data_IF_030668633015
#
_entry.id   IF_030668633015
#
_cell.length_a   1.000
_cell.length_b   1.000
_cell.length_c   1.000
_cell.angle_alpha   90.00
_cell.angle_beta   90.00
_cell.angle_gamma   90.00
#
_symmetry.space_group_name_H-M   'P 1'
#
loop_
_entity.id
_entity.type
_entity.pdbx_description
1 polymer ?
#
# COMPACT_ATOMS: atom_id res chain seq x y z
N UNK A 1 -39.59 7.12 1.27
CA UNK A 1 -39.40 5.42 0.56
C UNK A 1 -39.48 5.47 -1.05
N UNK A 2 -39.04 5.70 -1.59
CA UNK A 2 -39.19 4.22 -2.91
C UNK A 2 -38.29 3.31 -2.96
N UNK A 3 -39.01 2.47 -4.30
CA UNK A 3 -38.61 0.97 -3.97
C UNK A 3 -37.06 0.62 -4.40
N UNK A 4 -36.42 -0.03 -4.14
CA UNK A 4 -34.75 -0.22 -4.97
C UNK A 4 -34.96 -1.18 -6.12
N UNK A 5 -34.93 -0.56 -7.34
CA UNK A 5 -34.66 -1.30 -8.31
C UNK A 5 -33.72 -2.41 -8.72
N UNK A 6 -33.60 -3.63 -9.06
CA UNK A 6 -32.34 -5.15 -8.99
C UNK A 6 -31.71 -4.19 -10.10
N UNK A 7 -30.55 -3.42 -9.94
CA UNK A 7 -29.68 -3.30 -10.74
C UNK A 7 -28.75 -4.69 -11.04
N UNK A 8 -29.31 -5.05 -12.15
CA UNK A 8 -28.20 -6.51 -12.59
C UNK A 8 -27.53 -5.50 -13.99
N UNK A 9 -26.40 -4.86 -13.02
CA UNK A 9 -25.23 -4.68 -14.21
C UNK A 9 -24.39 -5.97 -14.48
N UNK A 10 -24.85 -6.73 -15.84
CA UNK A 10 -23.62 -7.58 -16.40
C UNK A 10 -22.64 -6.95 -16.59
N UNK A 11 -21.43 -6.74 -15.87
CA UNK A 11 -20.41 -6.65 -15.95
C UNK A 11 -20.06 -6.59 -17.79
N UNK A 12 -19.94 -6.03 -18.64
CA UNK A 12 -19.12 -5.96 -19.58
C UNK A 12 -17.49 -5.83 -19.52
N UNK A 13 -16.99 -7.10 -19.63
CA UNK A 13 -15.87 -6.93 -19.42
C UNK A 13 -14.93 -6.72 -20.56
N UNK A 14 -14.64 -5.67 -20.88
CA UNK A 14 -14.00 -5.11 -21.96
C UNK A 14 -12.83 -5.85 -22.31
N UNK A 15 -12.69 -6.99 -23.01
CA UNK A 15 -11.86 -7.94 -23.67
C UNK A 15 -11.04 -7.37 -24.94
N UNK A 16 -10.93 -6.21 -25.20
CA UNK A 16 -10.57 -5.70 -26.43
C UNK A 16 -9.31 -4.92 -26.12
N UNK A 17 -9.06 -4.55 -24.50
CA UNK A 17 -8.04 -3.52 -24.49
C UNK A 17 -6.48 -4.29 -24.55
N UNK A 18 -6.57 -5.69 -23.47
CA UNK A 18 -4.77 -6.62 -24.09
C UNK A 18 -4.58 -6.50 -25.57
N UNK A 19 -5.68 -7.23 -26.34
CA UNK A 19 -5.08 -7.36 -27.25
C UNK A 19 -4.17 -6.45 -27.98
N UNK A 20 -5.69 -4.81 -28.04
CA UNK A 20 -4.95 -3.74 -28.76
C UNK A 20 -3.96 -3.06 -28.05
N UNK A 21 -3.66 -3.14 -27.03
CA UNK A 21 -2.50 -2.50 -25.99
C UNK A 21 -1.17 -3.50 -26.41
N UNK A 22 -0.92 -4.99 -27.01
CA UNK A 22 -0.32 -6.14 -27.41
C UNK A 22 0.16 -5.97 -28.43
N UNK A 23 -0.99 -5.46 -29.82
CA UNK A 23 -0.86 -4.87 -31.07
C UNK A 23 -0.10 -3.57 -31.27
N UNK A 24 -0.34 -2.47 -30.45
CA UNK A 24 -0.04 -1.20 -30.52
C UNK A 24 1.96 -1.07 -29.83
N UNK A 25 1.94 -1.92 -28.92
CA UNK A 25 3.58 -2.12 -28.67
C UNK A 25 4.64 -2.85 -29.56
N UNK A 26 3.35 -3.86 -30.14
CA UNK A 26 4.25 -4.84 -30.92
C UNK A 26 4.40 -3.52 -32.29
N UNK A 27 3.90 -2.99 -32.67
CA UNK A 27 3.78 -2.20 -33.57
C UNK A 27 4.94 -0.55 -33.46
N UNK A 28 4.93 -0.48 -32.60
CA UNK A 28 5.71 0.55 -31.66
C UNK A 28 6.83 0.07 -31.39
N UNK A 29 7.15 -1.51 -30.84
CA UNK A 29 8.53 -1.97 -31.08
C UNK A 29 8.94 -1.98 -32.48
N UNK A 30 8.10 -2.49 -33.65
CA UNK A 30 8.39 -2.58 -35.41
C UNK A 30 8.85 -0.97 -35.59
N UNK A 31 8.21 -0.01 -35.13
CA UNK A 31 8.90 1.34 -35.38
C UNK A 31 10.51 1.47 -35.07
N UNK A 32 10.75 1.04 -33.99
CA UNK A 32 11.89 1.30 -33.55
C UNK A 32 13.16 0.52 -34.04
N UNK A 33 12.78 -0.57 -34.41
CA UNK A 33 13.76 -1.98 -34.41
C UNK A 33 14.09 -1.71 -36.00
N UNK A 34 13.14 -1.59 -36.91
CA UNK A 34 13.35 -1.20 -38.32
C UNK A 34 14.48 0.00 -38.72
N UNK A 35 14.55 0.65 -38.00
CA UNK A 35 15.66 1.68 -38.52
C UNK A 35 17.11 1.45 -37.41
N UNK A 36 16.73 0.69 -36.70
CA UNK A 36 18.00 0.05 -36.09
C UNK A 36 18.34 -1.39 -36.85
N UNK A 37 18.35 -1.84 -37.18
CA UNK A 37 18.58 -3.11 -38.20
C UNK A 37 18.60 -3.23 -39.19
N UNK A 38 17.74 -2.08 -40.00
CA UNK A 38 18.51 -1.49 -41.40
C UNK A 38 18.75 -0.56 -41.75
N UNK A 39 19.15 0.19 -40.70
CA UNK A 39 20.12 1.62 -40.80
C UNK A 39 20.95 1.97 -39.61
N UNK A 40 20.71 1.86 -38.44
CA UNK A 40 21.86 1.97 -37.52
C UNK A 40 22.96 0.90 -37.68
N UNK A 41 22.70 -0.61 -37.86
CA UNK A 41 23.69 -1.43 -37.87
C UNK A 41 24.47 -1.19 -39.20
N UNK A 42 23.58 -1.28 -40.29
CA UNK A 42 24.50 -1.18 -41.47
C UNK A 42 25.47 0.11 -42.09
N UNK A 43 25.19 1.09 -41.31
CA UNK A 43 25.19 2.33 -42.07
C UNK A 43 26.10 3.23 -40.40
N UNK A 44 25.56 2.70 -39.54
CA UNK A 44 26.15 3.68 -38.19
C UNK A 44 27.26 2.89 -37.86
N UNK A 45 27.08 1.60 -37.36
CA UNK A 45 28.10 0.74 -36.97
C UNK A 45 29.12 -0.04 -38.54
N UNK A 46 28.61 0.21 -39.79
CA UNK A 46 29.59 -0.49 -40.67
C UNK A 46 28.98 -1.70 -40.95
N UNK A 47 28.07 -2.85 -39.93
CA UNK A 47 28.24 -3.85 -39.95
C UNK A 47 27.94 -4.78 -41.62
N UNK A 48 28.96 -5.78 -42.40
CA UNK A 48 28.66 -6.09 -43.28
C UNK A 48 28.83 -7.82 -43.05
N UNK A 49 27.92 -8.36 -44.31
CA UNK A 49 28.24 -9.69 -44.45
C UNK A 49 27.58 -10.77 -42.72
N UNK A 50 27.86 -12.19 -42.81
CA UNK A 50 27.66 -12.67 -41.60
C UNK A 50 27.29 -11.82 -40.43
N UNK A 51 27.98 -10.70 -40.15
CA UNK A 51 28.33 -9.63 -38.67
C UNK A 51 27.06 -8.84 -38.58
N UNK A 52 26.70 -8.26 -39.88
CA UNK A 52 25.18 -7.62 -40.23
C UNK A 52 23.88 -8.23 -39.79
N UNK A 53 23.81 -9.56 -40.85
CA UNK A 53 22.69 -10.85 -40.31
C UNK A 53 22.59 -11.03 -39.25
N UNK A 54 23.84 -11.09 -38.34
CA UNK A 54 23.63 -11.64 -36.94
C UNK A 54 23.64 -10.63 -36.61
N UNK A 55 23.97 -9.54 -35.95
CA UNK A 55 23.29 -7.94 -35.58
C UNK A 55 21.59 -7.84 -35.45
N UNK A 56 21.10 -8.35 -36.77
CA UNK A 56 19.80 -7.76 -37.49
C UNK A 56 19.10 -9.16 -36.90
N UNK A 57 19.52 -10.00 -36.59
CA UNK A 57 18.83 -10.95 -35.90
C UNK A 57 18.92 -11.30 -34.79
N UNK A 58 20.22 -10.85 -34.00
CA UNK A 58 19.66 -10.46 -32.33
C UNK A 58 18.86 -9.47 -32.15
N UNK A 59 19.06 -8.13 -32.78
CA UNK A 59 17.64 -6.92 -32.26
C UNK A 59 16.31 -7.23 -32.69
N UNK A 60 15.85 -8.44 -33.60
CA UNK A 60 14.45 -8.81 -34.30
C UNK A 60 14.48 -9.90 -32.80
N UNK A 61 15.45 -10.93 -32.63
CA UNK A 61 15.14 -11.66 -31.01
C UNK A 61 14.71 -11.14 -30.01
N UNK A 62 15.57 -9.92 -29.49
CA UNK A 62 15.62 -9.62 -28.73
C UNK A 62 14.35 -8.98 -28.22
N UNK A 63 13.60 -8.18 -29.51
CA UNK A 63 12.14 -7.88 -29.45
C UNK A 63 11.12 -8.55 -29.53
N UNK A 64 11.06 -9.91 -30.11
CA UNK A 64 10.28 -10.96 -30.14
C UNK A 64 10.37 -11.61 -28.87
N UNK A 65 11.96 -11.55 -27.73
CA UNK A 65 11.43 -11.93 -26.47
C UNK A 65 10.94 -10.90 -25.53
N UNK A 66 11.09 -9.71 -25.78
CA UNK A 66 10.65 -8.68 -24.99
C UNK A 66 8.80 -8.61 -25.32
N UNK A 67 8.27 -8.60 -26.58
CA UNK A 67 6.98 -8.72 -26.60
C UNK A 67 6.52 -10.12 -26.49
N UNK A 68 6.69 -11.22 -26.38
CA UNK A 68 6.65 -12.43 -25.94
C UNK A 68 6.34 -12.41 -24.11
N UNK A 69 7.34 -11.48 -23.80
CA UNK A 69 7.27 -12.04 -22.40
C UNK A 69 6.22 -10.65 -21.51
N UNK A 70 6.05 -9.67 -22.77
CA UNK A 70 5.16 -8.32 -21.93
C UNK A 70 3.33 -9.42 -22.18
N UNK A 71 3.32 -9.75 -23.38
CA UNK A 71 2.03 -10.65 -23.64
C UNK A 71 1.98 -11.60 -22.48
N UNK A 72 2.79 -12.11 -22.15
CA UNK A 72 2.72 -13.32 -20.81
C UNK A 72 2.48 -12.84 -19.89
N UNK A 73 3.00 -11.49 -19.49
CA UNK A 73 2.76 -10.86 -18.35
C UNK A 73 1.20 -10.43 -18.16
N UNK A 74 0.78 -9.87 -19.36
CA UNK A 74 -0.40 -9.00 -19.45
C UNK A 74 -1.71 -10.28 -19.28
N UNK A 75 -1.04 -11.66 -20.27
CA UNK A 75 -2.11 -12.61 -19.71
C UNK A 75 -2.18 -13.23 -18.49
N UNK A 76 -1.12 -13.21 -17.77
CA UNK A 76 -0.97 -13.69 -16.26
C UNK A 76 -1.91 -12.83 -15.54
N UNK A 77 -1.71 -11.48 -15.57
CA UNK A 77 -2.42 -10.51 -14.78
C UNK A 77 -3.82 -11.04 -15.23
N UNK A 78 -4.54 -10.97 -16.31
CA UNK A 78 -5.67 -11.09 -16.62
C UNK A 78 -6.39 -12.32 -16.09
N UNK A 79 -5.62 -13.31 -16.35
CA UNK A 79 -5.83 -14.51 -15.61
C UNK A 79 -6.03 -14.61 -13.89
N UNK A 80 -4.89 -13.85 -13.71
CA UNK A 80 -5.21 -13.32 -11.79
C UNK A 80 -6.19 -12.79 -11.90
N UNK A 81 -6.39 -11.70 -12.23
CA UNK A 81 -7.66 -10.94 -12.16
C UNK A 81 -9.17 -11.94 -12.39
N UNK A 82 -9.04 -12.52 -13.44
CA UNK A 82 -10.40 -13.65 -13.03
C UNK A 82 -10.76 -14.37 -12.16
N UNK A 83 -9.48 -15.24 -11.77
CA UNK A 83 -9.57 -15.88 -10.46
C UNK A 83 -10.01 -15.58 -9.40
N UNK A 84 -9.44 -14.09 -9.13
CA UNK A 84 -9.88 -13.26 -8.12
C UNK A 84 -11.54 -12.78 -8.13
N UNK A 85 -12.21 -12.79 -9.27
CA UNK A 85 -13.22 -12.37 -9.67
C UNK A 85 -13.95 -13.46 -9.17
N UNK A 86 -13.69 -14.80 -9.79
CA UNK A 86 -14.37 -16.18 -9.38
C UNK A 86 -14.29 -16.63 -8.11
N UNK A 87 -13.04 -15.87 -6.98
CA UNK A 87 -12.79 -16.29 -5.85
C UNK A 87 -13.89 -15.38 -4.91
N UNK A 88 -13.81 -13.89 -5.70
CA UNK A 88 -14.90 -13.15 -5.09
C UNK A 88 -16.67 -13.54 -4.88
N UNK A 89 -16.43 -13.85 -5.82
CA UNK A 89 -18.46 -14.54 -6.42
C UNK A 89 -18.29 -15.27 -5.55
N UNK A 90 -17.51 -16.67 -5.75
CA UNK A 90 -17.85 -18.01 -4.80
C UNK A 90 -17.56 -17.68 -3.14
N UNK A 91 -17.24 -17.02 -2.73
CA UNK A 91 -17.47 -16.40 -1.42
C UNK A 91 -18.36 -15.22 -1.25
N UNK A 92 -19.16 -14.56 -2.07
CA UNK A 92 -20.41 -13.66 -1.59
C UNK A 92 -19.55 -12.22 -1.63
N UNK A 93 -18.15 -12.59 -1.81
CA UNK A 93 -17.85 -10.97 -1.80
C UNK A 93 -17.89 -9.92 -2.31
N UNK A 94 -18.25 -8.94 -2.79
CA UNK A 94 -18.28 -7.87 -4.09
C UNK A 94 -16.72 -7.45 -4.61
N UNK A 95 -16.78 -7.33 -5.99
CA UNK A 95 -15.30 -7.37 -6.58
C UNK A 95 -14.89 -5.84 -7.48
N UNK A 96 -14.65 -4.87 -6.96
CA UNK A 96 -14.28 -3.89 -7.90
C UNK A 96 -12.69 -3.44 -8.60
N UNK A 97 -12.62 -3.56 -9.87
CA UNK A 97 -11.07 -3.40 -10.48
C UNK A 97 -10.22 -2.48 -10.49
N UNK A 98 -11.24 -1.05 -10.29
CA UNK A 98 -10.55 0.03 -10.17
C UNK A 98 -11.26 1.55 -8.97
N UNK A 99 -10.72 1.87 -8.06
CA UNK A 99 -11.29 2.10 -7.02
C UNK A 99 -10.07 3.66 -6.36
N UNK A 100 -9.74 3.81 -7.41
CA UNK A 100 -8.25 4.73 -7.61
C UNK A 100 -8.85 6.09 -6.96
N UNK A 101 -10.23 6.77 -7.26
CA UNK A 101 -10.95 7.72 -6.93
C UNK A 101 -11.13 7.74 -5.36
N UNK A 102 -11.31 6.25 -4.50
CA UNK A 102 -11.72 6.53 -3.29
C UNK A 102 -11.03 7.27 -2.24
N UNK A 103 -11.37 7.84 -1.33
CA UNK A 103 -10.27 7.71 -0.42
C UNK A 103 -10.27 6.46 0.96
N UNK A 104 -9.55 6.22 0.82
CA UNK A 104 -9.14 5.07 2.03
C UNK A 104 -9.15 4.97 3.36
N UNK A 105 -8.53 6.41 3.15
CA UNK A 105 -8.05 6.65 4.80
C UNK A 105 -7.08 6.40 5.64
N UNK A 106 -6.49 7.01 6.64
CA UNK A 106 -5.26 6.28 7.49
C UNK A 106 -3.87 6.98 7.24
N UNK A 107 -2.67 6.93 7.48
CA UNK A 107 -1.58 7.74 7.49
C UNK A 107 -1.36 8.16 6.08
N UNK A 108 -1.33 6.72 5.21
CA UNK A 108 -0.73 6.49 3.44
C UNK A 108 -2.01 7.38 3.06
N UNK A 109 -3.31 7.79 3.25
CA UNK A 109 -4.50 9.01 2.38
C UNK A 109 -4.00 10.32 2.93
N UNK A 110 -3.69 9.85 4.06
CA UNK A 110 -3.39 11.94 4.63
C UNK A 110 -1.75 12.59 4.25
N UNK A 111 -1.04 11.64 4.08
CA UNK A 111 0.28 11.73 3.56
C UNK A 111 0.53 11.61 2.00
N UNK A 112 -0.07 11.08 2.03
CA UNK A 112 0.24 10.87 0.17
C UNK A 112 -0.21 11.31 -0.43
N UNK A 113 -0.08 12.39 -1.81
CA UNK A 113 -0.95 13.27 -2.84
C UNK A 113 -1.75 12.02 -3.70
N UNK A 114 -3.24 12.52 -3.51
CA UNK A 114 -4.06 11.68 -4.67
C UNK A 114 -3.25 11.45 -6.05
N UNK A 115 -2.51 12.13 -6.60
CA UNK A 115 -1.52 11.86 -8.03
C UNK A 115 -0.33 10.51 -7.46
N UNK A 116 -0.25 10.97 -6.34
CA UNK A 116 1.13 9.51 -6.43
C UNK A 116 0.28 8.46 -5.41
N UNK A 117 -0.96 8.02 -5.82
CA UNK A 117 -1.68 7.28 -5.27
C UNK A 117 -2.27 6.45 -6.16
N UNK A 118 -2.75 4.96 -6.54
CA UNK A 118 -3.85 4.08 -7.01
C UNK A 118 -4.37 2.92 -6.60
N UNK A 119 -5.36 2.41 -6.63
CA UNK A 119 -5.70 1.40 -5.50
C UNK A 119 -7.03 0.68 -6.70
N UNK A 120 -6.62 -0.63 -6.51
CA UNK A 120 -6.85 -1.48 -7.46
C UNK A 120 -7.38 -2.35 -6.67
N UNK A 121 -8.44 -4.03 -7.53
CA UNK A 121 -8.58 -5.06 -7.15
C UNK A 121 -9.15 -4.90 -5.93
N UNK A 122 -9.93 -3.91 -5.65
CA UNK A 122 -11.04 -4.19 -4.05
C UNK A 122 -11.60 -5.15 -4.26
N UNK A 123 -11.82 -5.44 -3.08
CA UNK A 123 -12.51 -6.93 -2.79
C UNK A 123 -13.53 -6.06 -1.28
N UNK A 124 -14.67 -6.33 -1.39
CA UNK A 124 -15.61 -5.46 -0.02
C UNK A 124 -16.34 -6.92 0.49
N UNK A 125 -15.86 -7.55 1.63
CA UNK A 125 -16.50 -8.50 2.27
C UNK A 125 -17.04 -7.95 3.89
N UNK A 126 -17.65 -6.90 3.97
CA UNK A 126 -17.84 -5.97 5.04
C UNK A 126 -19.59 -6.41 5.84
N UNK A 127 -20.16 -7.22 4.64
CA UNK A 127 -21.55 -7.71 4.63
C UNK A 127 -21.46 -9.50 4.92
N UNK A 128 -20.13 -9.88 5.31
CA UNK A 128 -20.38 -11.47 5.35
C UNK A 128 -19.60 -11.65 6.91
N UNK A 129 -19.92 -12.76 7.41
CA UNK A 129 -19.25 -13.29 8.51
C UNK A 129 -17.96 -12.94 9.43
N UNK A 130 -16.70 -12.73 8.72
CA UNK A 130 -15.43 -12.25 9.07
C UNK A 130 -15.37 -10.24 7.74
N UNK A 131 -16.42 -9.80 8.45
CA UNK A 131 -16.48 -8.20 7.97
C UNK A 131 -14.56 -7.51 7.42
N UNK A 132 -14.86 -7.50 6.29
CA UNK A 132 -13.71 -6.72 5.91
C UNK A 132 -13.65 -6.32 4.68
N UNK A 133 -13.17 -4.74 4.02
CA UNK A 133 -12.24 -4.53 2.73
C UNK A 133 -11.42 -4.35 2.51
N UNK A 134 -10.67 -4.82 1.30
CA UNK A 134 -8.93 -4.61 0.93
C UNK A 134 -8.52 -4.13 -0.47
N UNK A 135 -7.64 -3.76 -0.96
CA UNK A 135 -7.51 -3.36 -2.44
C UNK A 135 -5.82 -3.17 -2.48
N UNK A 136 -5.42 -3.41 -3.42
CA UNK A 136 -4.46 -3.23 -4.47
C UNK A 136 -3.59 -1.87 -3.74
N UNK A 137 -2.90 -1.41 -3.52
CA UNK A 137 -2.52 0.39 -3.33
C UNK A 137 -0.98 0.82 -4.13
N UNK A 138 -1.30 0.89 -5.26
CA UNK A 138 0.17 1.54 -5.29
C UNK A 138 0.87 3.17 -5.23
N UNK A 139 1.54 3.06 -4.42
CA UNK A 139 1.94 4.40 -3.82
C UNK A 139 3.15 5.15 -4.13
N UNK A 140 3.41 6.36 -4.50
CA UNK A 140 4.75 6.81 -4.93
C UNK A 140 5.07 7.78 -3.93
N UNK A 141 6.50 7.49 -3.41
CA UNK A 141 7.26 8.36 -2.49
C UNK A 141 8.07 8.82 -2.76
N UNK A 142 8.43 9.81 -1.99
CA UNK A 142 9.69 10.84 -2.81
C UNK A 142 9.56 12.00 -3.70
N UNK A 143 10.34 12.70 -3.91
CA UNK A 143 10.10 13.78 -4.75
C UNK A 143 11.15 13.19 -6.33
N UNK A 144 10.35 13.42 -7.46
CA UNK A 144 10.52 13.29 -8.84
C UNK A 144 11.62 12.82 -9.30
N UNK A 145 13.00 13.38 -8.55
CA UNK A 145 14.25 12.73 -9.23
C UNK A 145 14.66 11.75 -7.73
N UNK A 146 13.68 11.28 -7.07
CA UNK A 146 14.13 9.72 -6.06
C UNK A 146 12.81 9.31 -5.43
N UNK A 147 11.87 9.29 -6.71
CA UNK A 147 10.24 8.48 -6.09
C UNK A 147 10.37 7.56 -6.22
N UNK A 148 9.72 6.24 -5.21
CA UNK A 148 9.80 5.10 -4.93
C UNK A 148 8.26 4.64 -5.20
N UNK A 149 8.31 3.51 -6.18
CA UNK A 149 6.96 3.07 -6.39
C UNK A 149 6.87 1.72 -5.16
N UNK A 150 5.71 2.07 -4.61
CA UNK A 150 5.52 0.74 -3.62
C UNK A 150 4.31 0.47 -3.65
N UNK A 151 3.99 -1.39 -3.61
CA UNK A 151 2.74 -1.87 -3.66
C UNK A 151 2.44 -2.58 -2.20
N UNK A 152 1.31 -2.41 -2.14
CA UNK A 152 1.09 -3.04 -0.76
C UNK A 152 -0.71 -3.22 -1.33
N UNK A 153 -1.33 -4.19 -0.14
CA UNK A 153 -2.48 -4.63 -0.01
C UNK A 153 -2.69 -4.37 1.22
N UNK A 154 -3.68 -3.04 1.25
CA UNK A 154 -4.38 -2.46 2.64
C UNK A 154 -5.52 -3.49 2.88
N UNK A 155 -5.85 -3.69 4.09
CA UNK A 155 -7.28 -4.37 4.40
C UNK A 155 -7.93 -3.32 5.34
N UNK A 156 -8.99 -3.34 5.61
CA UNK A 156 -9.86 -2.97 6.70
C UNK A 156 -10.74 -3.56 7.31
N UNK A 157 -10.13 -3.36 8.96
CA UNK A 157 -11.47 -4.28 9.58
C UNK A 157 -12.43 -3.34 10.18
N UNK A 158 -13.83 -3.10 10.02
CA UNK A 158 -14.42 -2.41 11.03
C UNK A 158 -14.07 -2.70 12.29
N UNK A 159 -14.31 -1.72 13.30
CA UNK A 159 -14.17 -1.76 14.85
C UNK A 159 -15.59 -1.65 14.94
N UNK A 160 -16.17 -2.47 16.58
CA UNK A 160 -17.81 -2.18 16.93
C UNK A 160 -18.13 -0.69 17.69
N UNK A 161 -16.74 0.15 17.64
CA UNK A 161 -16.64 1.49 18.32
C UNK A 161 -15.57 2.18 17.56
N UNK A 162 -15.90 3.55 17.69
CA UNK A 162 -14.64 4.60 17.55
C UNK A 162 -13.80 3.98 18.61
N UNK A 163 -12.07 4.61 18.34
CA UNK A 163 -11.18 4.26 19.11
C UNK A 163 -9.90 5.09 18.78
N UNK A 164 -9.26 5.81 19.62
CA UNK A 164 -7.91 7.13 19.32
C UNK A 164 -7.16 6.11 18.37
N UNK A 165 -6.57 6.98 17.79
CA UNK A 165 -5.72 6.61 16.23
C UNK A 165 -4.21 5.95 17.75
N UNK A 166 -4.27 4.56 16.67
CA UNK A 166 -2.98 4.51 17.23
C UNK A 166 -2.31 3.42 16.01
N UNK A 167 -1.28 3.37 16.22
CA UNK A 167 -0.56 3.13 14.61
C UNK A 167 0.87 2.06 15.51
N UNK A 168 0.94 0.77 15.02
CA UNK A 168 1.87 -0.13 15.23
C UNK A 168 2.49 -0.39 14.28
N UNK A 169 3.46 0.16 14.00
CA UNK A 169 4.56 -0.32 12.75
C UNK A 169 5.67 -1.01 13.51
N UNK A 170 5.81 -2.32 12.25
CA UNK A 170 6.77 -3.29 12.80
C UNK A 170 8.17 -2.56 12.27
N UNK A 171 8.64 -3.52 13.82
CA UNK A 171 10.60 -2.91 13.37
C UNK A 171 11.06 -3.75 12.39
N UNK A 172 10.40 -4.63 11.67
CA UNK A 172 11.31 -6.01 10.80
C UNK A 172 11.38 -5.09 9.72
N UNK A 173 10.49 -3.27 9.47
CA UNK A 173 10.90 -2.84 8.40
C UNK A 173 9.89 -3.12 6.85
N UNK A 174 10.01 -2.42 6.28
CA UNK A 174 9.33 -2.35 4.65
C UNK A 174 8.10 -2.46 4.62
N UNK A 175 7.17 -2.42 5.91
CA UNK A 175 5.60 -1.81 5.71
C UNK A 175 5.31 -0.53 5.58
N UNK A 176 4.47 -0.51 5.26
CA UNK A 176 3.46 0.55 4.53
C UNK A 176 4.12 2.68 5.04
N UNK A 177 3.22 2.06 6.63
CA UNK A 177 4.14 3.03 7.44
C UNK A 177 5.08 3.71 7.63
N UNK A 178 6.25 2.07 7.61
CA UNK A 178 7.65 2.96 7.40
C UNK A 178 7.81 3.74 5.89
N UNK A 179 7.11 3.40 5.18
CA UNK A 179 7.39 4.11 3.76
C UNK A 179 7.31 5.67 3.97
N UNK A 180 6.28 5.74 4.87
CA UNK A 180 5.70 7.22 4.75
C UNK A 180 6.57 7.99 5.09
N UNK A 181 6.73 9.54 4.38
CA UNK A 181 7.38 11.38 4.62
C UNK A 181 7.01 11.48 5.85
N UNK A 182 6.48 11.15 6.67
CA UNK A 182 6.31 11.75 7.75
C UNK A 182 6.27 10.66 8.57
N UNK A 183 6.95 10.56 10.15
CA UNK A 183 6.91 9.73 10.78
C UNK A 183 6.25 10.48 12.24
N UNK A 184 5.58 9.51 13.12
CA UNK A 184 5.00 9.71 14.54
C UNK A 184 6.08 10.75 14.99
N UNK A 185 6.40 11.89 16.13
CA UNK A 185 7.17 12.30 16.63
C UNK A 185 7.49 11.23 17.65
N UNK A 186 8.61 11.31 18.58
CA UNK A 186 9.07 10.68 19.55
C UNK A 186 8.31 10.95 21.07
N UNK A 187 7.47 11.84 21.16
CA UNK A 187 6.50 12.20 21.99
C UNK A 187 5.18 11.34 21.77
N UNK A 188 4.93 10.83 20.34
CA UNK A 188 4.09 10.00 20.21
C UNK A 188 4.13 9.09 20.81
N UNK A 189 5.36 8.22 21.12
CA UNK A 189 6.08 7.39 20.81
C UNK A 189 5.83 6.26 22.75
N UNK A 190 4.57 5.22 22.74
CA UNK A 190 4.31 4.90 23.54
C UNK A 190 5.05 3.10 23.09
N UNK A 191 6.15 2.88 24.61
CA UNK A 191 7.09 1.76 24.96
C UNK A 191 5.75 0.94 25.82
N UNK A 192 5.95 -0.16 25.26
CA UNK A 192 4.71 -1.08 26.07
C UNK A 192 5.77 -2.05 27.14
N UNK A 193 5.58 -2.54 27.84
CA UNK A 193 6.23 -3.77 28.99
C UNK A 193 6.38 -5.01 28.00
N UNK A 194 7.35 -5.79 28.28
CA UNK A 194 7.79 -7.38 27.61
C UNK A 194 8.70 -6.75 26.22
N UNK A 195 8.30 -7.94 25.28
CA UNK A 195 8.86 -7.74 24.10
C UNK A 195 8.03 -7.05 23.23
N UNK A 196 7.13 -6.41 23.78
CA UNK A 196 6.54 -6.06 22.65
C UNK A 196 6.98 -4.58 21.37
N UNK A 197 7.41 -3.94 22.15
CA UNK A 197 8.33 -3.11 21.84
C UNK A 197 9.24 -3.28 21.14
N UNK A 198 9.42 -4.34 21.46
CA UNK A 198 11.05 -4.77 20.55
C UNK A 198 10.54 -5.04 18.94
N UNK A 199 9.12 -5.42 18.80
CA UNK A 199 8.63 -6.13 17.42
C UNK A 199 8.10 -4.77 16.99
N UNK A 200 7.07 -3.75 17.90
CA UNK A 200 6.31 -2.51 17.10
C UNK A 200 7.27 -1.47 17.54
N UNK A 201 6.74 -0.19 16.86
CA UNK A 201 6.78 0.97 17.68
C UNK A 201 5.68 1.34 17.23
N UNK A 202 5.06 1.75 18.87
CA UNK A 202 3.19 1.78 18.89
C UNK A 202 4.25 3.74 18.99
N UNK A 203 2.80 3.90 18.08
CA UNK A 203 2.46 6.07 18.35
C UNK A 203 0.53 5.72 18.93
N UNK A 204 1.07 7.00 19.46
CA UNK A 204 -0.71 7.07 20.03
C UNK A 204 -0.69 8.98 20.03
N UNK A 205 -1.90 9.65 19.68
CA UNK A 205 -1.96 10.92 20.18
C UNK A 205 -1.47 11.01 21.78
N UNK A 206 -1.01 12.41 21.98
CA UNK A 206 -0.63 12.92 23.40
C UNK A 206 -1.82 12.81 24.36
N UNK A 207 -1.68 12.39 25.47
CA UNK A 207 -2.66 12.05 26.77
C UNK A 207 -3.32 10.84 26.13
N UNK A 208 -3.37 10.29 25.49
CA UNK A 208 -4.24 9.01 24.95
C UNK A 208 -3.36 7.84 25.35
N UNK A 209 -2.41 7.74 26.02
CA UNK A 209 -1.34 6.41 26.13
C UNK A 209 -1.76 5.37 27.44
N UNK A 210 -2.64 6.09 28.22
CA UNK A 210 -3.61 5.06 28.98
C UNK A 210 -4.55 4.65 28.06
N UNK A 211 -5.28 5.14 27.23
CA UNK A 211 -6.47 5.08 26.29
C UNK A 211 -6.07 3.54 25.53
N UNK A 212 -4.62 4.00 25.37
CA UNK A 212 -4.01 2.89 24.25
C UNK A 212 -3.38 1.42 25.25
N UNK A 213 -3.38 2.19 26.52
CA UNK A 213 -3.04 0.86 27.60
C UNK A 213 -4.40 0.05 27.63
N UNK A 214 -5.59 0.71 27.75
CA UNK A 214 -6.87 -0.18 27.95
C UNK A 214 -6.54 -0.94 26.35
N UNK A 215 -6.64 -0.61 25.27
CA UNK A 215 -6.73 -1.48 24.16
C UNK A 215 -6.47 -2.13 23.89
N UNK A 216 -4.67 -2.29 24.03
CA UNK A 216 -3.51 -2.89 24.16
C UNK A 216 -3.46 -3.83 25.13
N UNK A 217 -4.27 -4.58 25.36
CA UNK A 217 -4.42 -5.75 26.31
C UNK A 217 -3.16 -6.69 26.20
N UNK A 218 -2.70 -7.58 27.48
CA UNK A 218 -1.55 -8.40 26.83
C UNK A 218 -1.81 -9.58 26.31
N UNK A 219 -3.41 -10.09 25.81
CA UNK A 219 -3.87 -10.41 25.46
C UNK A 219 -4.08 -10.61 24.00
N UNK A 220 -4.61 -9.26 23.91
CA UNK A 220 -4.28 -9.11 22.25
C UNK A 220 -2.82 -8.54 21.78
N UNK A 221 -2.22 -8.34 22.70
CA UNK A 221 -0.53 -7.79 22.06
C UNK A 221 0.07 -9.18 21.74
N UNK A 222 -0.27 -10.59 22.34
CA UNK A 222 0.51 -11.50 22.11
C UNK A 222 -0.28 -11.99 20.32
N UNK A 223 -1.67 -11.90 20.12
CA UNK A 223 -2.07 -12.16 19.18
C UNK A 223 -1.75 -11.39 18.51
N UNK A 224 -1.16 -9.86 18.25
CA UNK A 224 -0.61 -8.92 16.96
C UNK A 224 1.21 -9.37 17.28
N UNK A 225 1.52 -10.24 17.93
CA UNK A 225 2.60 -10.48 17.80
C UNK A 225 3.00 -12.35 17.27
N UNK A 226 1.82 -12.81 17.19
CA UNK A 226 1.65 -13.98 16.32
C UNK A 226 1.18 -13.77 14.84
N UNK A 227 0.04 -12.93 14.97
CA UNK A 227 -0.74 -12.80 13.61
C UNK A 227 -0.10 -11.85 12.82
N UNK A 228 0.91 -10.83 13.08
CA UNK A 228 0.70 -9.31 12.54
C UNK A 228 2.23 -9.18 12.99
N UNK A 229 3.26 -9.30 13.24
CA UNK A 229 4.72 -8.89 13.89
C UNK A 229 5.49 -8.77 12.63
N UNK A 230 5.36 -8.94 11.21
CA UNK A 230 5.98 -8.27 10.18
C UNK A 230 4.77 -7.36 9.11
N UNK A 231 3.69 -6.69 9.94
CA UNK A 231 2.88 -5.90 9.36
C UNK A 231 2.73 -5.04 10.02
N UNK A 232 2.28 -3.90 9.13
CA UNK A 232 2.00 -2.44 10.03
C UNK A 232 0.53 -2.04 10.22
N UNK A 233 -0.20 -2.08 11.23
CA UNK A 233 -1.37 -1.76 11.63
C UNK A 233 -1.55 -0.26 11.97
N UNK A 234 -2.71 0.53 11.49
CA UNK A 234 -3.14 1.15 12.56
C UNK A 234 -4.74 1.55 12.81
N UNK A 235 -5.16 2.09 13.90
CA UNK A 235 -6.70 2.19 14.15
C UNK A 235 -6.86 3.54 14.15
N UNK A 236 -7.83 3.53 12.82
CA UNK A 236 -8.53 5.33 12.47
C UNK A 236 -9.92 5.14 12.77
N UNK A 237 -10.43 6.05 13.49
CA UNK A 237 -12.17 6.00 14.28
C UNK A 237 -12.23 4.46 14.11
N UNK A 238 -13.75 3.99 13.34
CA UNK A 238 -14.00 2.86 13.69
C UNK A 238 -13.52 1.79 12.94
N UNK A 239 -12.28 1.74 12.14
CA UNK A 239 -11.75 1.05 11.21
C UNK A 239 -10.18 0.78 11.78
N UNK A 240 -9.54 -0.96 11.55
CA UNK A 240 -8.37 -1.22 11.54
C UNK A 240 -7.96 -1.56 10.71
N UNK A 241 -6.99 -0.55 10.54
CA UNK A 241 -5.80 -0.81 8.92
C UNK A 241 -4.96 -1.98 9.14
N UNK A 242 -4.58 -2.72 8.10
CA UNK A 242 -3.74 -3.77 8.25
C UNK A 242 -3.23 -3.40 6.71
N UNK A 243 -1.91 -3.25 6.96
CA UNK A 243 -0.83 -2.91 5.78
C UNK A 243 -0.14 -4.60 5.37
N UNK A 244 -0.12 -5.18 4.60
CA UNK A 244 0.19 -6.40 3.66
C UNK A 244 1.21 -5.94 2.84
N UNK A 245 2.36 -6.82 2.51
CA UNK A 245 3.39 -6.43 1.04
C UNK A 245 2.31 -6.96 -0.32
N UNK A 246 2.56 -6.70 -1.30
CA UNK A 246 2.42 -7.04 -2.36
C UNK A 246 2.53 -8.81 -1.96
N UNK A 247 0.71 -8.81 -2.36
CA UNK A 247 0.50 -10.36 -2.04
C UNK A 247 -0.99 -10.49 -3.17
N UNK A 248 -0.58 -11.86 -3.84
CA UNK A 248 -1.61 -12.79 -4.30
C UNK A 248 -2.60 -13.76 -3.77
N UNK A 249 -3.87 -12.87 -3.46
CA UNK A 249 -5.17 -13.91 -2.54
C UNK A 249 -5.73 -14.80 -3.45
N UNK A 250 -5.51 -14.78 -4.86
CA UNK A 250 -5.65 -16.57 -5.78
C UNK A 250 -4.68 -17.33 -5.47
N UNK A 251 -3.80 -17.18 -4.50
CA UNK A 251 -2.74 -18.54 -3.76
C UNK A 251 -3.67 -19.05 -2.82
N UNK A 252 -4.28 -20.36 -2.42
CA UNK A 252 -5.21 -20.37 -1.61
C UNK A 252 -4.71 -20.43 -0.04
N UNK A 253 -2.79 -20.53 -0.07
CA UNK A 253 -2.29 -20.68 1.03
C UNK A 253 -2.28 -19.03 1.49
N UNK A 254 -1.70 -18.22 0.89
CA UNK A 254 -1.69 -16.77 0.96
C UNK A 254 -2.88 -16.14 1.47
N UNK A 255 -4.28 -16.67 1.08
CA UNK A 255 -5.76 -16.40 1.10
C UNK A 255 -6.05 -16.96 2.59
N UNK A 256 -5.93 -18.08 3.02
CA UNK A 256 -5.63 -18.46 4.46
C UNK A 256 -5.06 -18.11 5.13
N UNK A 257 -3.65 -17.46 5.12
CA UNK A 257 -3.00 -16.71 5.99
C UNK A 257 -3.34 -15.11 6.37
N UNK A 258 -3.83 -14.74 5.02
CA UNK A 258 -4.72 -13.72 5.32
C UNK A 258 -5.75 -13.56 6.10
N UNK A 259 -7.31 -14.11 5.67
CA UNK A 259 -8.27 -15.01 6.58
C UNK A 259 -8.09 -14.84 7.82
N UNK A 260 -6.76 -16.06 8.07
CA UNK A 260 -6.62 -15.99 9.52
C UNK A 260 -6.09 -14.71 10.31
N UNK A 261 -5.63 -13.90 9.48
CA UNK A 261 -4.93 -13.23 10.18
C UNK A 261 -6.38 -11.99 10.45
N UNK A 262 -7.07 -11.49 9.32
CA UNK A 262 -8.07 -10.86 9.46
C UNK A 262 -8.90 -11.34 10.95
N UNK A 263 -9.52 -12.75 10.59
CA UNK A 263 -10.28 -13.53 12.02
C UNK A 263 -9.29 -12.73 13.37
N UNK A 264 -8.04 -13.40 13.40
CA UNK A 264 -7.62 -13.23 15.03
C UNK A 264 -7.76 -11.90 15.60
N UNK A 265 -7.34 -10.53 14.42
CA UNK A 265 -7.87 -9.30 14.83
C UNK A 265 -8.99 -8.60 14.99
N UNK A 266 -10.10 -9.38 14.01
CA UNK A 266 -11.45 -8.87 14.25
C UNK A 266 -11.91 -9.41 15.48
N UNK A 267 -11.88 -10.78 15.80
CA UNK A 267 -12.40 -11.12 17.32
C UNK A 267 -11.91 -10.20 18.46
N UNK A 268 -10.63 -10.05 18.49
CA UNK A 268 -10.06 -9.34 19.59
C UNK A 268 -10.24 -7.68 19.87
N UNK A 269 -10.27 -6.98 18.89
CA UNK A 269 -10.32 -5.76 18.40
C UNK A 269 -11.87 -5.64 18.60
N UNK A 270 -12.79 -6.33 17.98
CA UNK A 270 -13.94 -5.90 18.00
C UNK A 270 -14.89 -6.58 19.43
N UNK A 271 -14.03 -6.70 20.29
CA UNK A 271 -14.63 -7.20 21.98
C UNK A 271 -14.12 -6.06 22.75
N UNK A 272 -12.99 -5.50 21.95
CA UNK A 272 -11.90 -4.74 23.12
C UNK A 272 -12.30 -2.80 22.24
N UNK A 273 -12.54 -2.75 21.38
CA UNK A 273 -13.67 -1.49 20.92
C UNK A 273 -14.77 -1.28 21.19
N UNK A 274 -15.55 -2.01 21.65
CA UNK A 274 -16.70 -2.27 21.95
C UNK A 274 -17.26 -1.53 23.42
N UNK A 275 -16.38 -1.34 23.95
CA UNK A 275 -15.96 -0.96 25.51
C UNK A 275 -15.57 0.13 25.68
N UNK A 276 -14.92 0.41 24.73
CA UNK A 276 -14.06 1.68 24.61
C UNK A 276 -15.04 2.63 24.38
N UNK A 277 -14.73 3.95 25.32
CA UNK A 277 -15.50 5.23 25.78
C UNK A 277 -14.34 6.35 25.84
N UNK A 278 -14.32 7.84 24.81
CA UNK A 278 -13.32 8.58 25.18
C UNK A 278 -13.81 9.43 26.09
N UNK A 279 -13.85 9.70 27.41
CA UNK A 279 -14.28 10.56 28.03
C UNK A 279 -14.17 12.03 28.23
N UNK A 280 -13.17 12.33 26.90
CA UNK A 280 -12.90 13.44 26.88
C UNK A 280 -13.53 13.44 25.29
N UNK A 281 -14.40 13.24 24.54
CA UNK A 281 -15.84 13.47 23.90
C UNK A 281 -16.53 14.35 23.70
N UNK A 282 -16.63 15.34 23.00
CA UNK A 282 -17.88 16.19 22.93
C UNK A 282 -18.92 15.55 23.98
N UNK A 283 -19.92 16.41 24.57
CA UNK A 283 -21.28 16.09 25.23
C UNK A 283 -22.07 15.83 23.55
N UNK A 284 -22.85 14.76 23.06
CA UNK A 284 -23.69 15.01 22.44
C UNK A 284 -24.55 15.08 23.13
N UNK A 285 -25.90 15.97 21.79
CA UNK A 285 -27.40 16.14 22.31
C UNK A 285 -28.19 14.68 22.18
N UNK A 286 -28.64 14.33 22.83
CA UNK A 286 -29.22 13.23 23.03
C UNK A 286 -30.26 12.85 21.57
N UNK A 287 -31.22 13.88 21.19
CA UNK A 287 -31.55 14.26 20.02
C UNK A 287 -31.03 13.94 18.90
N UNK A 288 -29.99 14.37 18.84
CA UNK A 288 -28.89 14.03 17.80
C UNK A 288 -28.67 12.27 17.42
N UNK A 289 -28.98 11.54 16.64
CA UNK A 289 -28.38 10.81 15.66
C UNK A 289 -26.88 10.67 16.18
N UNK A 290 -26.29 9.65 16.66
CA UNK A 290 -24.39 9.60 16.41
C UNK A 290 -23.99 9.31 15.22
N UNK A 291 -22.99 9.73 14.51
CA UNK A 291 -22.28 9.84 13.56
C UNK A 291 -20.66 9.09 13.64
N UNK A 292 -20.40 8.67 12.86
CA UNK A 292 -18.90 8.20 12.67
C UNK A 292 -18.31 9.56 12.87
N UNK A 293 -17.45 10.10 14.00
CA UNK A 293 -17.16 11.65 13.85
C UNK A 293 -16.91 11.88 15.46
N UNK A 294 -18.50 11.45 16.01
CA UNK A 294 -18.75 11.89 17.30
C UNK A 294 -18.34 11.21 18.73
N UNK A 295 -17.82 10.26 18.49
CA UNK A 295 -18.14 9.42 20.02
C UNK A 295 -16.49 9.62 20.19
N UNK A 296 -15.20 10.21 19.75
CA UNK A 296 -13.61 10.69 20.02
C UNK A 296 -13.55 12.28 19.94
N UNK A 297 -12.62 12.86 20.86
CA UNK A 297 -12.30 14.14 20.73
C UNK A 297 -11.47 14.57 19.45
N UNK A 298 -11.42 15.51 19.42
CA UNK A 298 -10.66 15.84 18.14
C UNK A 298 -8.90 15.24 18.12
N UNK A 299 -8.50 15.53 19.67
CA UNK A 299 -7.00 15.38 19.77
C UNK A 299 -6.90 13.69 20.06
N UNK A 300 -7.99 12.86 20.14
CA UNK A 300 -7.76 11.38 19.36
C UNK A 300 -7.49 11.05 18.10
N UNK A 301 -7.84 12.25 17.51
CA UNK A 301 -7.91 11.66 15.75
C UNK A 301 -6.33 11.66 15.32
N UNK A 302 -5.26 12.77 15.41
CA UNK A 302 -4.55 13.15 15.20
C UNK A 302 -2.92 12.62 15.98
N UNK A 303 -1.93 12.27 14.92
CA UNK A 303 -0.67 11.78 15.79
C UNK A 303 0.39 12.85 15.47
N UNK A 304 0.79 13.68 16.38
CA UNK A 304 2.13 14.49 16.48
C UNK A 304 2.95 13.67 15.20
N UNK A 305 3.09 14.70 14.11
CA UNK A 305 4.57 14.02 13.11
C UNK A 305 5.09 14.82 12.40
N UNK A 306 6.21 14.21 12.52
CA UNK A 306 7.49 15.13 11.90
C UNK A 306 8.36 14.52 10.26
N UNK A 307 8.90 15.54 9.77
CA UNK A 307 9.63 15.30 8.44
C UNK A 307 10.72 14.08 8.66
N UNK A 308 10.74 13.84 7.73
CA UNK A 308 12.39 12.67 7.87
C UNK A 308 12.84 13.60 6.67
N UNK A 309 13.54 14.93 7.71
CA UNK A 309 14.91 15.17 6.84
C UNK A 309 16.17 14.43 6.64
N UNK A 310 16.32 13.23 7.93
CA UNK A 310 17.84 12.91 7.49
C UNK A 310 18.10 12.45 6.19
N UNK A 311 17.39 12.07 5.32
CA UNK A 311 17.81 11.46 3.87
C UNK A 311 18.23 13.10 2.88
N UNK A 312 17.17 13.71 3.06
CA UNK A 312 17.38 15.18 2.47
C UNK A 312 18.52 15.51 3.09
N UNK A 313 18.84 16.20 3.96
CA UNK A 313 20.74 16.24 4.67
C UNK A 313 21.57 15.54 4.42
N UNK A 314 21.47 14.54 4.40
CA UNK A 314 22.25 13.54 3.72
C UNK A 314 22.87 13.62 2.07
N UNK A 315 21.81 13.34 1.26
CA UNK A 315 22.00 13.57 -0.08
C UNK A 315 22.44 15.24 -0.91
N UNK A 316 21.78 16.14 0.29
CA UNK A 316 22.73 17.34 -0.26
C UNK A 316 23.63 17.42 0.71
N UNK A 317 24.10 16.98 1.76
CA UNK A 317 25.69 17.17 1.93
C UNK A 317 26.78 15.97 1.95
N UNK A 318 26.32 14.60 0.91
CA UNK A 318 26.65 13.88 -0.25
C UNK A 318 27.67 14.74 -0.98
N UNK A 319 27.37 15.81 -2.14
CA UNK A 319 28.05 15.92 -2.89
C UNK A 319 29.21 17.34 -2.18
N UNK A 320 28.98 17.71 -1.05
CA UNK A 320 30.03 19.02 -0.47
C UNK A 320 30.53 18.07 0.15
N UNK A 321 30.81 16.79 0.31
CA UNK A 321 31.98 16.19 1.28
C UNK A 321 33.00 16.08 0.22
N UNK A 322 33.12 15.93 -1.28
CA UNK A 322 34.25 15.77 -2.25
C UNK A 322 34.56 17.82 -1.93
N UNK A 323 33.89 18.58 -1.94
CA UNK A 323 34.13 20.00 -1.57
C UNK A 323 34.86 20.45 -0.43
N UNK A 324 34.45 20.25 0.38
CA UNK A 324 35.35 20.30 1.67
C UNK A 324 36.72 19.31 2.09
N UNK A 325 36.86 18.38 1.07
CA UNK A 325 38.04 17.34 1.00
C UNK A 325 38.85 17.89 0.03
N UNK A 326 38.48 18.96 -0.69
CA UNK A 326 39.67 19.40 -1.54
C UNK A 326 39.79 21.33 -1.31
N UNK A 327 39.09 21.81 -0.45
CA UNK A 327 39.46 22.42 0.43
C UNK A 327 40.74 22.48 1.41
N UNK A 328 40.15 20.97 1.88
CA UNK A 328 41.39 20.86 3.37
C UNK A 328 42.90 20.48 2.74
N UNK A 329 42.83 20.01 1.26
CA UNK A 329 43.51 19.69 0.86
C UNK A 329 44.27 21.43 0.28
N UNK A 330 43.74 21.41 -0.19
CA UNK A 330 44.70 23.40 -0.84
C UNK A 330 44.68 23.84 0.45
N UNK A 331 44.63 23.83 1.82
CA UNK A 331 45.60 24.27 2.92
C UNK A 331 46.64 23.84 3.62
N UNK A 332 46.17 22.13 3.00
CA UNK A 332 47.58 21.44 4.06
C UNK A 332 48.53 21.40 2.73
N UNK A 333 48.55 21.85 1.58
CA UNK A 333 49.99 21.83 0.58
C UNK A 333 49.83 22.99 0.21
N UNK A 334 49.56 23.83 1.19
CA UNK A 334 50.55 25.71 0.91
C UNK A 334 51.11 26.06 2.67
#
# INVERSE_FOLDING_TARGET
MPPLSPFSVVARVPSGRGGALIAALSLAYAVVVAPVAFYLLPVGFELTGAALIAGQLGVIGAGAVLVLFSAARILRDARRRARLVELAHAAGWDYRQDVSDWIWGGSVDEQIERTGRSSRDHIDARGSDLPFDSAERTVVVGDREGATVHTIRAVRIPLSAEAPRITLRSRRGGGALSLLPRRPSGRSELRLEGNFSDVFEVSVPAGYETDALYLLTPDLMVILLDASADLDLEIVDSTLHVYFPAIDLTDPAVLARVLGAIAALHERFGRRTLLYRDERAPALDPAVSRRNGDTLAAAARTLDTRLRIGPIVLAVLTPLIPMLIAFAWLHLAG
#
